data_IF_526846445074
#
_entry.id   IF_526846445074
#
_cell.length_a   1.000
_cell.length_b   1.000
_cell.length_c   1.000
_cell.angle_alpha   90.00
_cell.angle_beta   90.00
_cell.angle_gamma   90.00
#
_symmetry.space_group_name_H-M   'P 1'
#
loop_
_entity.id
_entity.type
_entity.pdbx_description
1 polymer ?
#
# COMPACT_ATOMS: atom_id res chain seq x y z
N UNK A 1 40.40 -29.97 -3.28
CA UNK A 1 42.05 -30.57 -4.69
C UNK A 1 43.10 -30.25 -3.59
N UNK A 2 43.60 -31.03 -4.20
CA UNK A 2 45.28 -31.08 -3.56
C UNK A 2 46.37 -30.43 -4.23
N UNK A 3 47.46 -30.33 -4.15
CA UNK A 3 48.77 -30.39 -4.72
C UNK A 3 49.25 -31.71 -5.28
N UNK A 4 49.97 -31.19 -6.33
CA UNK A 4 50.88 -32.15 -6.84
C UNK A 4 51.92 -32.83 -6.40
N UNK A 5 51.87 -33.97 -5.78
CA UNK A 5 52.96 -34.72 -4.93
C UNK A 5 53.32 -35.89 -5.75
N UNK A 6 53.38 -35.81 -7.00
CA UNK A 6 54.27 -37.07 -7.79
C UNK A 6 55.89 -36.77 -8.01
N UNK A 7 56.79 -37.67 -7.85
CA UNK A 7 57.61 -37.55 -7.97
C UNK A 7 58.81 -36.67 -8.95
N UNK A 8 58.23 -36.50 -10.10
CA UNK A 8 58.14 -35.40 -11.06
C UNK A 8 57.76 -33.57 -11.04
N UNK A 9 56.93 -33.94 -9.65
CA UNK A 9 56.32 -32.54 -9.54
C UNK A 9 57.80 -31.75 -9.07
N UNK A 10 57.47 -30.47 -9.85
CA UNK A 10 58.58 -29.46 -9.30
C UNK A 10 58.57 -28.95 -7.84
N UNK A 11 59.50 -29.41 -7.44
CA UNK A 11 59.26 -28.84 -5.66
C UNK A 11 59.33 -27.28 -5.90
N UNK A 12 58.67 -26.73 -4.48
CA UNK A 12 58.21 -25.38 -4.34
C UNK A 12 58.70 -24.21 -5.24
N UNK A 13 57.63 -24.66 -6.30
CA UNK A 13 57.30 -23.73 -7.56
C UNK A 13 56.90 -22.57 -7.30
N UNK A 14 55.82 -22.73 -6.02
CA UNK A 14 55.22 -21.68 -5.82
C UNK A 14 55.06 -21.23 -3.70
N UNK A 15 56.47 -21.38 -4.09
CA UNK A 15 56.88 -21.53 -2.07
C UNK A 15 57.31 -22.29 -1.56
N UNK A 16 57.79 -22.97 -0.42
CA UNK A 16 58.22 -23.74 0.66
C UNK A 16 56.90 -24.31 0.83
N UNK A 17 57.20 -25.84 0.36
CA UNK A 17 55.91 -26.88 0.19
C UNK A 17 55.22 -26.95 -0.56
N UNK A 18 55.04 -25.56 -1.38
CA UNK A 18 54.10 -25.56 -2.70
C UNK A 18 54.58 -25.68 -3.83
N UNK A 19 54.31 -26.83 -4.42
CA UNK A 19 54.98 -28.11 -5.22
C UNK A 19 53.80 -27.55 -6.60
N UNK A 20 54.60 -27.61 -7.63
CA UNK A 20 53.26 -27.87 -9.14
C UNK A 20 53.66 -28.36 -10.48
N UNK A 21 53.19 -28.15 -11.64
CA UNK A 21 53.50 -28.88 -12.51
C UNK A 21 54.93 -28.21 -13.15
N UNK A 22 55.36 -29.00 -14.54
CA UNK A 22 56.00 -28.82 -15.15
C UNK A 22 56.34 -29.38 -16.31
N UNK A 23 56.60 -28.93 -17.61
CA UNK A 23 56.47 -29.09 -18.84
C UNK A 23 57.64 -30.45 -18.80
N UNK A 24 58.83 -30.71 -18.09
CA UNK A 24 60.26 -31.06 -18.05
C UNK A 24 60.80 -29.99 -18.98
N UNK A 25 62.17 -30.69 -19.25
CA UNK A 25 63.30 -29.91 -20.02
C UNK A 25 64.20 -30.89 -20.62
N UNK A 26 64.09 -31.45 -21.78
CA UNK A 26 65.06 -32.60 -22.14
C UNK A 26 66.15 -32.06 -22.38
N UNK A 27 66.46 -31.06 -22.36
CA UNK A 27 67.75 -30.72 -22.62
C UNK A 27 68.57 -31.21 -21.23
N UNK A 28 68.23 -30.76 -20.16
CA UNK A 28 68.73 -31.21 -18.57
C UNK A 28 67.75 -32.59 -17.90
N UNK A 29 67.19 -33.05 -19.01
CA UNK A 29 66.69 -34.53 -18.29
C UNK A 29 65.92 -34.55 -17.42
N UNK A 30 64.99 -33.09 -16.94
CA UNK A 30 63.84 -33.18 -16.94
C UNK A 30 62.67 -33.97 -16.94
N UNK A 31 62.41 -34.86 -16.48
CA UNK A 31 60.93 -35.02 -17.27
C UNK A 31 59.73 -34.30 -16.64
N UNK A 32 58.64 -34.17 -17.40
CA UNK A 32 57.52 -33.61 -17.49
C UNK A 32 56.44 -34.10 -15.80
N UNK A 33 56.12 -33.41 -15.58
CA UNK A 33 54.84 -34.03 -14.53
C UNK A 33 53.94 -34.88 -14.59
N UNK A 34 54.24 -36.16 -13.49
CA UNK A 34 53.44 -37.23 -14.11
C UNK A 34 52.24 -37.08 -13.43
N UNK A 35 50.41 -37.27 -13.87
CA UNK A 35 49.59 -37.29 -13.10
C UNK A 35 49.14 -38.80 -12.30
N UNK A 36 48.81 -38.61 -11.53
CA UNK A 36 47.96 -39.80 -10.30
C UNK A 36 46.61 -39.51 -10.41
N UNK A 37 45.89 -40.75 -10.14
CA UNK A 37 45.03 -40.76 -9.75
C UNK A 37 44.22 -39.85 -8.83
N UNK A 38 44.62 -39.33 -7.74
CA UNK A 38 44.56 -38.51 -6.54
C UNK A 38 44.50 -37.71 -6.74
N UNK A 39 44.91 -36.98 -7.96
CA UNK A 39 44.64 -35.67 -8.48
C UNK A 39 43.75 -35.64 -9.19
N UNK A 40 43.26 -36.22 -10.10
CA UNK A 40 42.03 -36.86 -11.33
C UNK A 40 40.77 -36.64 -10.39
N UNK A 41 40.77 -38.00 -9.02
CA UNK A 41 39.59 -38.40 -8.19
C UNK A 41 39.51 -36.99 -7.69
N UNK A 42 40.36 -35.92 -7.59
CA UNK A 42 39.90 -34.85 -6.47
C UNK A 42 39.22 -33.55 -7.58
N UNK A 43 39.81 -33.62 -8.68
CA UNK A 43 38.82 -32.84 -9.64
C UNK A 43 37.59 -33.17 -10.31
N UNK A 44 37.74 -34.62 -10.21
CA UNK A 44 36.30 -35.47 -10.19
C UNK A 44 35.75 -35.17 -9.31
N UNK A 45 35.50 -34.96 -8.05
CA UNK A 45 34.94 -34.97 -6.78
C UNK A 45 34.81 -33.95 -6.97
N UNK A 46 35.37 -32.54 -7.15
CA UNK A 46 35.13 -31.24 -6.86
C UNK A 46 33.68 -31.03 -7.83
N UNK A 47 34.21 -31.68 -8.92
CA UNK A 47 32.88 -31.08 -10.06
C UNK A 47 31.47 -32.00 -10.01
N UNK A 48 31.91 -33.34 -9.27
CA UNK A 48 30.37 -33.97 -8.72
C UNK A 48 29.62 -33.17 -8.23
N UNK A 49 30.67 -32.95 -6.51
CA UNK A 49 29.98 -32.19 -5.23
C UNK A 49 29.17 -31.05 -5.61
N UNK A 50 29.55 -30.32 -6.70
CA UNK A 50 29.04 -29.07 -7.07
C UNK A 50 27.88 -30.01 -7.85
N UNK A 51 27.63 -30.96 -8.82
CA UNK A 51 26.26 -31.12 -9.60
C UNK A 51 25.37 -31.87 -8.75
N UNK A 52 26.09 -32.75 -7.81
CA UNK A 52 25.15 -33.27 -6.70
C UNK A 52 24.83 -32.23 -5.35
N UNK A 53 25.02 -31.10 -5.05
CA UNK A 53 24.74 -30.11 -4.32
C UNK A 53 23.53 -29.11 -4.92
N UNK A 54 23.62 -29.40 -6.18
CA UNK A 54 22.33 -28.88 -7.39
C UNK A 54 21.43 -29.66 -7.01
N UNK A 55 21.39 -30.64 -6.81
CA UNK A 55 20.34 -32.38 -6.51
C UNK A 55 20.02 -32.64 -7.83
N UNK A 56 20.76 -32.91 -8.55
CA UNK A 56 21.64 -33.54 -10.52
C UNK A 56 21.97 -34.86 -10.33
N UNK A 57 21.81 -35.76 -10.09
CA UNK A 57 22.20 -37.42 -10.57
C UNK A 57 23.66 -37.22 -11.57
N UNK A 58 24.78 -37.47 -11.16
CA UNK A 58 25.28 -38.07 -11.93
C UNK A 58 25.61 -39.21 -13.15
N UNK A 59 25.80 -38.91 -14.40
CA UNK A 59 25.37 -39.45 -15.47
C UNK A 59 27.07 -39.41 -16.58
N UNK A 60 27.56 -40.85 -16.79
CA UNK A 60 28.85 -40.81 -17.16
C UNK A 60 28.72 -40.15 -18.76
N UNK A 61 27.33 -40.26 -19.63
CA UNK A 61 27.11 -39.52 -20.55
C UNK A 61 27.29 -38.86 -21.07
N UNK A 62 26.17 -37.88 -19.60
CA UNK A 62 26.20 -36.67 -20.02
C UNK A 62 27.56 -35.11 -19.82
N UNK A 63 27.77 -34.57 -20.74
CA UNK A 63 28.77 -33.97 -20.55
C UNK A 63 28.63 -32.14 -20.25
N UNK A 64 27.76 -31.97 -19.64
CA UNK A 64 26.88 -30.69 -19.54
C UNK A 64 26.36 -30.07 -18.29
N UNK A 65 26.69 -31.64 -16.93
CA UNK A 65 26.33 -31.60 -15.71
C UNK A 65 26.82 -30.65 -15.31
N UNK A 66 27.49 -30.16 -15.07
CA UNK A 66 28.10 -28.85 -14.01
C UNK A 66 27.60 -27.49 -14.94
N UNK A 67 27.44 -26.98 -15.95
CA UNK A 67 26.43 -26.30 -16.51
C UNK A 67 25.14 -26.23 -15.93
N UNK A 68 24.46 -27.49 -16.34
CA UNK A 68 23.28 -27.48 -15.73
C UNK A 68 23.34 -27.27 -13.94
N UNK A 69 23.94 -27.53 -13.34
CA UNK A 69 24.59 -27.32 -11.45
C UNK A 69 24.29 -26.02 -11.53
N UNK A 70 25.68 -25.47 -12.12
CA UNK A 70 25.73 -23.84 -11.63
C UNK A 70 23.97 -22.64 -12.16
N UNK A 71 23.61 -23.25 -13.51
CA UNK A 71 22.27 -22.63 -13.98
C UNK A 71 21.08 -22.96 -12.97
N UNK A 72 21.15 -24.26 -12.29
CA UNK A 72 19.87 -24.74 -10.79
C UNK A 72 20.37 -23.94 -9.41
N UNK A 73 21.22 -23.83 -9.47
CA UNK A 73 22.04 -23.44 -8.19
C UNK A 73 21.92 -21.39 -7.84
N UNK A 74 22.33 -20.74 -9.17
CA UNK A 74 21.61 -19.43 -9.68
C UNK A 74 20.16 -19.16 -9.16
N UNK A 75 19.55 -20.19 -10.10
CA UNK A 75 17.88 -19.90 -10.08
C UNK A 75 17.51 -20.06 -9.17
N UNK A 76 18.01 -21.37 -8.00
CA UNK A 76 17.12 -21.31 -6.53
C UNK A 76 17.64 -19.84 -5.72
N UNK A 77 18.52 -19.39 -5.70
CA UNK A 77 19.08 -17.91 -5.50
C UNK A 77 18.28 -16.81 -5.59
N UNK A 78 18.04 -16.74 -6.97
CA UNK A 78 17.51 -15.50 -7.69
C UNK A 78 15.61 -15.84 -7.49
N UNK A 79 14.65 -16.79 -7.39
CA UNK A 79 13.65 -17.06 -6.71
C UNK A 79 13.49 -17.03 -5.41
N UNK A 80 14.18 -16.35 -4.31
CA UNK A 80 14.26 -15.62 -3.02
C UNK A 80 14.06 -14.17 -3.27
N UNK A 81 13.90 -13.19 -4.36
CA UNK A 81 13.86 -12.35 -5.18
C UNK A 81 12.98 -11.66 -5.86
N UNK A 82 12.73 -10.40 -5.37
CA UNK A 82 11.14 -9.92 -6.09
C UNK A 82 12.23 -9.62 -7.40
N UNK A 83 11.21 -10.16 -8.52
CA UNK A 83 11.36 -9.71 -10.34
C UNK A 83 10.62 -8.57 -10.15
N UNK A 84 11.82 -7.45 -11.15
CA UNK A 84 11.91 -6.18 -11.24
C UNK A 84 10.34 -6.19 -12.13
N UNK A 85 10.29 -6.76 -13.51
CA UNK A 85 9.09 -6.40 -14.18
C UNK A 85 8.07 -7.60 -13.75
N UNK A 86 7.65 -8.07 -12.33
CA UNK A 86 6.64 -8.18 -11.67
C UNK A 86 5.70 -6.89 -10.91
N UNK A 87 6.62 -6.19 -10.49
CA UNK A 87 6.39 -4.97 -10.31
C UNK A 87 5.68 -5.40 -8.90
N UNK A 88 5.99 -5.89 -8.23
CA UNK A 88 5.54 -6.62 -7.14
C UNK A 88 4.34 -7.14 -6.77
N UNK A 89 4.00 -8.14 -7.91
CA UNK A 89 2.83 -8.89 -8.27
C UNK A 89 3.00 -10.31 -7.56
N UNK A 90 4.86 -10.53 -7.31
CA UNK A 90 5.51 -11.69 -6.88
C UNK A 90 5.66 -11.53 -5.51
N UNK A 91 5.06 -10.30 -4.73
CA UNK A 91 5.50 -10.37 -3.06
C UNK A 91 3.95 -11.31 -2.70
N UNK A 92 4.61 -12.25 -1.85
CA UNK A 92 3.94 -13.06 -1.07
C UNK A 92 2.90 -12.81 -0.11
N UNK A 93 3.08 -12.00 0.96
CA UNK A 93 2.59 -11.09 1.80
C UNK A 93 2.46 -9.57 1.55
N UNK A 94 1.20 -9.31 0.68
CA UNK A 94 1.27 -7.48 0.45
C UNK A 94 0.77 -7.44 1.33
N UNK A 95 -0.15 -7.41 2.23
CA UNK A 95 -0.33 -6.90 3.39
C UNK A 95 0.67 -6.25 4.33
N UNK A 96 1.39 -7.41 5.34
CA UNK A 96 2.59 -6.98 5.86
C UNK A 96 3.69 -6.28 5.34
N UNK A 97 3.76 -6.43 3.68
CA UNK A 97 4.94 -5.41 2.97
C UNK A 97 4.30 -4.06 3.37
N UNK A 98 2.94 -3.58 2.96
CA UNK A 98 2.54 -2.32 3.26
C UNK A 98 2.42 -1.98 4.69
N UNK A 99 2.59 -2.84 5.52
CA UNK A 99 2.85 -2.58 6.91
C UNK A 99 4.45 -2.27 7.12
N UNK A 100 5.21 -3.17 6.63
CA UNK A 100 6.60 -2.89 6.96
C UNK A 100 7.05 -1.29 6.20
N UNK A 101 6.47 -1.44 5.28
CA UNK A 101 6.96 -0.16 4.36
C UNK A 101 6.23 1.36 5.24
N UNK A 102 5.47 0.93 6.09
CA UNK A 102 5.13 1.85 7.11
C UNK A 102 3.29 2.28 6.07
N UNK A 103 2.51 2.09 4.94
CA UNK A 103 1.61 2.56 4.51
C UNK A 103 0.58 2.37 5.40
N UNK A 104 0.51 1.32 6.68
CA UNK A 104 -0.65 0.97 7.62
C UNK A 104 -1.42 1.85 7.89
N UNK A 105 -1.03 3.25 8.39
CA UNK A 105 -1.73 4.34 8.62
C UNK A 105 -2.29 5.11 7.81
N UNK A 106 -1.72 5.04 6.74
CA UNK A 106 -1.69 6.23 5.19
C UNK A 106 -3.27 5.36 4.98
N UNK A 107 -3.49 3.86 4.80
CA UNK A 107 -4.82 3.41 4.26
C UNK A 107 -5.65 3.48 5.59
N UNK A 108 -5.53 3.02 6.44
CA UNK A 108 -6.33 3.75 7.49
C UNK A 108 -6.94 5.03 7.66
N UNK A 109 -6.19 6.06 7.48
CA UNK A 109 -6.82 7.16 7.17
C UNK A 109 -7.55 7.97 6.35
N UNK A 110 -6.79 7.14 5.34
CA UNK A 110 -7.68 7.05 3.66
C UNK A 110 -9.32 6.02 3.57
N UNK A 111 -9.14 5.13 4.50
CA UNK A 111 -10.43 4.69 4.26
C UNK A 111 -11.35 5.80 5.19
N UNK A 112 -11.07 5.85 6.07
CA UNK A 112 -12.26 7.43 6.76
C UNK A 112 -12.09 8.50 5.93
N UNK A 113 -11.32 8.66 5.29
CA UNK A 113 -11.61 10.26 4.64
C UNK A 113 -12.81 10.40 3.78
N UNK A 114 -13.29 11.63 3.84
CA UNK A 114 -14.25 11.97 3.33
C UNK A 114 -13.97 12.20 1.60
N UNK A 115 -15.20 11.55 1.08
CA UNK A 115 -14.95 11.35 -0.35
C UNK A 115 -15.93 12.80 -1.24
N UNK A 116 -14.63 13.47 -1.89
CA UNK A 116 -14.66 14.61 -2.58
C UNK A 116 -16.32 14.38 -3.54
N UNK A 117 -16.30 13.60 -4.38
CA UNK A 117 -17.50 13.08 -5.59
C UNK A 117 -18.80 12.82 -4.63
N UNK A 118 -18.98 12.86 -3.00
CA UNK A 118 -20.11 12.57 -2.36
C UNK A 118 -20.65 13.99 -2.04
N UNK A 119 -20.23 15.09 -2.15
CA UNK A 119 -20.31 16.51 -1.69
C UNK A 119 -20.92 16.65 -0.56
N UNK A 120 -20.34 15.78 0.57
CA UNK A 120 -20.88 15.75 2.28
C UNK A 120 -21.83 14.53 2.08
N UNK A 121 -22.28 13.73 1.24
CA UNK A 121 -23.24 12.67 1.10
C UNK A 121 -22.75 11.92 2.56
N UNK A 122 -21.58 11.35 2.66
CA UNK A 122 -20.59 10.42 3.21
C UNK A 122 -20.60 11.19 5.16
N UNK A 123 -20.83 12.32 5.13
CA UNK A 123 -20.83 12.92 6.66
C UNK A 123 -22.17 12.46 7.44
N UNK A 124 -21.90 11.69 8.50
CA UNK A 124 -23.00 10.56 9.41
C UNK A 124 -23.95 11.61 9.97
N UNK A 125 -23.28 12.80 10.40
CA UNK A 125 -24.28 13.75 11.23
C UNK A 125 -24.23 15.21 10.49
N UNK A 126 -24.74 15.26 9.54
CA UNK A 126 -24.63 16.31 8.70
C UNK A 126 -25.20 18.12 9.24
N UNK A 127 -26.16 17.57 10.26
CA UNK A 127 -26.77 18.66 11.32
C UNK A 127 -25.61 19.02 12.06
N UNK A 128 -25.05 18.32 12.76
CA UNK A 128 -24.14 18.26 13.63
C UNK A 128 -22.93 18.82 12.80
N UNK A 129 -22.49 18.45 11.73
CA UNK A 129 -21.37 18.79 10.93
C UNK A 129 -21.90 20.35 10.43
N UNK A 130 -22.96 20.93 9.73
CA UNK A 130 -23.28 22.02 9.74
C UNK A 130 -23.19 23.17 10.84
N UNK A 131 -23.80 22.57 11.78
CA UNK A 131 -23.13 23.44 13.56
C UNK A 131 -21.76 23.40 13.96
N UNK A 132 -21.41 22.60 13.94
CA UNK A 132 -19.21 22.87 13.82
C UNK A 132 -19.08 23.51 12.43
N UNK A 133 -19.15 23.71 11.98
CA UNK A 133 -18.65 24.62 10.82
C UNK A 133 -19.44 26.32 10.86
N UNK A 134 -20.03 26.37 11.68
CA UNK A 134 -21.36 27.71 11.63
C UNK A 134 -22.32 27.74 10.08
N UNK A 135 -22.23 26.60 9.73
CA UNK A 135 -23.18 26.82 8.54
C UNK A 135 -24.69 26.55 8.79
N UNK A 136 -25.54 27.14 8.19
CA UNK A 136 -26.95 27.14 8.32
C UNK A 136 -27.74 26.55 7.84
N UNK A 137 -28.40 25.08 7.74
CA UNK A 137 -29.12 24.35 6.87
C UNK A 137 -30.44 25.26 6.64
N UNK A 138 -30.89 25.76 5.60
CA UNK A 138 -32.05 26.45 5.38
C UNK A 138 -33.23 25.16 5.54
N UNK A 139 -34.54 25.70 5.47
CA UNK A 139 -35.71 24.99 5.45
C UNK A 139 -36.22 25.71 4.69
N UNK A 140 -36.32 25.38 3.10
CA UNK A 140 -37.48 26.28 2.61
C UNK A 140 -39.06 25.94 2.95
N UNK A 141 -40.09 26.63 3.57
CA UNK A 141 -41.23 26.01 3.91
C UNK A 141 -41.85 26.72 2.45
N UNK A 142 -42.50 26.36 1.51
CA UNK A 142 -43.50 26.60 0.52
C UNK A 142 -45.56 26.71 1.24
N UNK A 143 -45.89 27.76 1.02
CA UNK A 143 -47.02 28.03 2.09
C UNK A 143 -48.01 28.06 1.08
N UNK A 144 -49.00 27.35 1.08
CA UNK A 144 -50.05 27.02 -0.49
C UNK A 144 -50.69 28.83 -0.60
N UNK A 145 -51.86 28.62 -0.78
CA UNK A 145 -53.37 29.55 -0.58
C UNK A 145 -52.94 30.32 0.61
N UNK A 146 -53.64 31.52 0.38
CA UNK A 146 -53.64 32.57 1.24
C UNK A 146 -54.61 32.35 2.78
N UNK A 147 -54.08 32.01 3.87
CA UNK A 147 -53.51 31.12 5.24
C UNK A 147 -53.29 31.46 6.40
N UNK A 148 -53.87 30.90 7.58
CA UNK A 148 -53.21 31.11 8.81
C UNK A 148 -51.94 30.30 8.91
N UNK A 149 -51.17 30.18 9.61
CA UNK A 149 -49.98 29.04 9.27
C UNK A 149 -49.14 28.96 10.44
N UNK A 150 -49.14 28.23 11.66
CA UNK A 150 -48.16 27.91 12.75
C UNK A 150 -46.47 28.13 12.09
N UNK A 151 -46.11 29.21 12.94
CA UNK A 151 -44.75 28.89 12.49
C UNK A 151 -43.41 28.64 13.77
N UNK A 152 -44.15 28.84 14.54
CA UNK A 152 -43.83 28.19 15.94
C UNK A 152 -44.26 27.90 16.62
N UNK A 153 -44.38 27.25 18.20
CA UNK A 153 -44.71 27.30 19.46
C UNK A 153 -43.98 28.15 20.43
N UNK A 154 -44.20 29.15 21.01
CA UNK A 154 -43.47 30.13 22.16
C UNK A 154 -44.20 29.97 23.28
N UNK A 155 -43.54 29.08 24.11
CA UNK A 155 -44.06 29.04 25.46
C UNK A 155 -43.66 30.55 26.60
N UNK A 156 -44.76 31.24 26.82
CA UNK A 156 -44.38 32.14 27.74
C UNK A 156 -43.80 31.86 29.16
N UNK A 157 -43.52 31.98 29.59
CA UNK A 157 -43.16 31.56 31.24
C UNK A 157 -43.70 32.28 32.39
N UNK A 158 -43.96 33.79 32.07
CA UNK A 158 -44.86 34.90 32.50
C UNK A 158 -45.55 35.46 32.19
N UNK A 159 -46.49 35.93 33.08
CA UNK A 159 -47.79 36.86 32.81
C UNK A 159 -47.20 38.01 31.24
N UNK A 160 -46.50 38.52 31.09
CA UNK A 160 -45.82 39.82 30.49
C UNK A 160 -44.13 38.87 29.39
N UNK A 161 -44.59 38.71 28.40
CA UNK A 161 -43.62 38.14 27.71
C UNK A 161 -43.63 38.80 26.24
N UNK A 162 -42.66 39.20 25.79
CA UNK A 162 -42.52 39.61 24.40
C UNK A 162 -41.81 38.40 23.50
N UNK A 163 -42.38 37.98 22.16
CA UNK A 163 -42.05 37.48 21.25
C UNK A 163 -41.02 38.11 20.23
N UNK A 164 -40.44 37.73 19.32
CA UNK A 164 -39.91 38.92 18.23
C UNK A 164 -39.37 38.17 17.02
N UNK A 165 -40.27 38.22 16.07
CA UNK A 165 -40.07 37.42 14.86
C UNK A 165 -39.35 38.63 13.43
N UNK A 166 -38.52 38.14 13.01
CA UNK A 166 -37.78 39.22 12.06
C UNK A 166 -37.91 38.27 10.76
N UNK A 167 -38.95 39.17 9.65
CA UNK A 167 -39.07 38.69 8.67
C UNK A 167 -38.15 39.97 7.45
N UNK A 168 -37.19 38.79 6.33
CA UNK A 168 -36.41 39.23 5.98
C UNK A 168 -37.04 39.07 4.47
N UNK A 169 -37.21 40.49 3.77
CA UNK A 169 -37.80 40.06 2.68
C UNK A 169 -37.59 40.91 1.12
N UNK A 170 -37.08 40.71 -0.08
CA UNK A 170 -36.68 41.01 -1.18
C UNK A 170 -37.77 41.54 -1.95
N UNK A 171 -37.06 42.39 -3.05
CA UNK A 171 -38.09 42.99 -3.99
C UNK A 171 -39.76 42.54 -4.45
N UNK A 172 -41.05 42.81 -4.05
CA UNK A 172 -42.10 42.65 -4.12
C UNK A 172 -42.93 41.53 -2.80
N UNK A 173 -42.20 41.78 -1.14
CA UNK A 173 -42.82 41.01 -0.37
C UNK A 173 -43.49 42.42 0.64
N UNK A 174 -44.50 42.47 0.58
CA UNK A 174 -45.18 43.23 1.85
C UNK A 174 -45.16 42.84 3.49
N UNK A 175 -44.53 43.53 4.44
CA UNK A 175 -44.04 43.15 6.14
C UNK A 175 -45.58 43.03 6.46
N UNK A 176 -45.80 42.39 7.24
CA UNK A 176 -47.00 41.65 7.55
C UNK A 176 -47.87 42.73 8.54
N UNK A 177 -49.07 42.75 8.88
CA UNK A 177 -49.80 43.60 9.38
C UNK A 177 -50.20 42.63 10.96
N UNK A 178 -49.43 42.97 11.97
CA UNK A 178 -49.84 42.50 13.28
C UNK A 178 -50.69 42.52 13.88
N UNK A 179 -52.14 41.60 13.70
CA UNK A 179 -53.11 41.73 14.37
C UNK A 179 -53.67 40.91 15.49
N UNK A 180 -54.08 41.14 16.60
CA UNK A 180 -54.61 40.45 18.07
C UNK A 180 -55.90 40.42 17.76
N UNK A 181 -55.90 38.92 17.82
CA UNK A 181 -57.68 38.50 17.91
C UNK A 181 -57.42 37.34 19.30
N UNK A 182 -58.05 37.76 20.65
CA UNK A 182 -58.05 36.78 21.44
C UNK A 182 -59.21 35.84 21.47
N UNK A 183 -58.89 33.92 21.44
CA UNK A 183 -59.57 33.63 21.42
C UNK A 183 -59.02 32.62 21.99
N UNK A 184 -59.09 32.03 22.85
CA UNK A 184 -58.31 30.82 24.12
C UNK A 184 -56.86 30.90 23.92
N UNK A 185 -55.41 31.03 24.65
CA UNK A 185 -54.18 30.63 25.26
C UNK A 185 -53.58 30.86 23.73
N UNK A 186 -53.26 31.22 22.95
CA UNK A 186 -52.87 30.98 21.43
C UNK A 186 -52.68 32.33 20.91
N UNK A 187 -51.33 32.65 20.42
CA UNK A 187 -50.77 34.42 19.02
C UNK A 187 -50.43 33.15 18.02
N UNK A 188 -51.66 33.64 17.46
CA UNK A 188 -51.57 33.61 15.70
C UNK A 188 -50.92 34.67 14.99
N UNK A 189 -50.04 34.45 14.19
CA UNK A 189 -49.79 35.70 13.01
C UNK A 189 -50.87 35.23 11.79
N UNK A 190 -51.05 36.21 11.22
CA UNK A 190 -51.49 35.90 9.81
C UNK A 190 -50.53 36.52 9.28
N UNK A 191 -49.92 35.41 8.09
CA UNK A 191 -49.48 35.40 7.32
C UNK A 191 -50.43 35.90 5.63
N UNK A 192 -50.49 37.38 5.83
CA UNK A 192 -51.63 37.91 4.26
C UNK A 192 -50.47 37.87 3.35
N UNK A 193 -49.85 37.17 1.89
CA UNK A 193 -49.19 37.48 1.38
C UNK A 193 -50.03 38.32 -0.12
N UNK A 194 -50.03 38.92 -0.47
CA UNK A 194 -50.54 39.70 -1.64
C UNK A 194 -49.24 39.71 -2.61
N UNK A 195 -49.60 38.99 -3.73
CA UNK A 195 -48.65 38.78 -4.49
C UNK A 195 -49.06 40.03 -5.75
N UNK A 196 -48.63 41.60 -5.73
CA UNK A 196 -48.68 42.34 -7.04
C UNK A 196 -47.68 41.66 -8.01
N UNK A 197 -48.37 41.75 -9.31
CA UNK A 197 -48.04 41.42 -9.95
C UNK A 197 -47.34 42.70 -10.85
#
# INVERSE_FOLDING_TARGET
MHRIDTPTAQKDKFGQGKNGFTNGDPATGRRATDLNSDMWDAVQEEVCTVIEAAGIQLSKGEHTQLHAAIGRLIDEQVKTRLEKNQNGADIPNKPLFLQNVGLGETINLAAGALQKSQNGGDIPDKKQFARTIGAVTSTTITLGESGWFKIATVVMPQATSTAVIKLYGGRGLTLVHLNRRQSANWYCVPVMAHLLE
#
